data_IF_620201104944
#
_entry.id   IF_620201104944
#
_cell.length_a   1.000
_cell.length_b   1.000
_cell.length_c   1.000
_cell.angle_alpha   90.00
_cell.angle_beta   90.00
_cell.angle_gamma   90.00
#
_symmetry.space_group_name_H-M   'P 1'
#
loop_
_entity.id
_entity.type
_entity.pdbx_description
1 polymer ?
#
# COMPACT_ATOMS: atom_id res chain seq x y z
N UNK A 1 -10.59 6.20 -1.21
CA UNK A 1 -10.55 6.79 -2.64
C UNK A 1 -11.00 6.72 -3.63
N UNK A 2 -11.81 7.32 -4.76
CA UNK A 2 -12.33 6.11 -6.01
C UNK A 2 -11.15 6.76 -6.98
N UNK A 3 -10.75 6.31 -8.26
CA UNK A 3 -10.06 6.10 -9.00
C UNK A 3 -11.38 6.61 -10.49
N UNK A 4 -10.54 7.03 -11.33
CA UNK A 4 -11.29 7.95 -12.91
C UNK A 4 -12.49 7.09 -13.08
N UNK A 5 -11.83 5.57 -12.75
CA UNK A 5 -12.42 4.24 -13.95
C UNK A 5 -13.36 3.76 -12.57
N UNK A 6 -13.90 4.29 -11.71
CA UNK A 6 -14.65 4.03 -10.57
C UNK A 6 -14.00 3.03 -9.44
N UNK A 7 -13.38 2.41 -9.46
CA UNK A 7 -12.73 1.43 -8.84
C UNK A 7 -12.45 1.99 -7.30
N UNK A 8 -12.49 1.83 -6.46
CA UNK A 8 -11.88 1.97 -4.87
C UNK A 8 -10.31 1.79 -4.36
N UNK A 9 -9.50 3.00 -4.05
CA UNK A 9 -8.71 2.31 -4.02
C UNK A 9 -8.13 3.26 -2.61
N UNK A 10 -7.48 2.49 -2.28
CA UNK A 10 -6.55 2.56 -0.48
C UNK A 10 -4.87 3.42 -1.05
N UNK A 11 -4.48 4.58 -0.35
CA UNK A 11 -2.83 5.64 -0.67
C UNK A 11 -2.81 5.49 0.25
N UNK A 12 -1.30 4.95 -0.18
CA UNK A 12 -0.22 5.43 1.28
C UNK A 12 0.62 6.68 0.43
N UNK A 13 0.96 7.51 0.88
CA UNK A 13 1.35 9.30 0.71
C UNK A 13 2.67 9.42 1.64
N UNK A 14 3.69 9.88 1.10
CA UNK A 14 4.24 10.55 2.66
C UNK A 14 5.35 11.72 1.44
N UNK A 15 5.61 12.92 2.00
CA UNK A 15 6.45 13.74 1.29
C UNK A 15 8.21 13.84 2.08
N UNK A 16 9.10 13.46 0.76
CA UNK A 16 10.62 12.72 1.19
C UNK A 16 10.88 14.24 2.54
N UNK A 17 10.76 15.44 2.05
CA UNK A 17 11.39 16.41 3.19
C UNK A 17 11.02 16.00 4.85
N UNK A 18 9.75 15.85 4.58
CA UNK A 18 8.64 15.99 6.35
C UNK A 18 8.62 14.15 7.02
N UNK A 19 8.71 13.38 5.80
CA UNK A 19 9.26 12.03 6.37
C UNK A 19 9.89 11.19 5.96
N UNK A 20 11.19 11.07 5.79
CA UNK A 20 12.27 10.97 4.83
C UNK A 20 12.32 9.29 5.09
N UNK A 21 12.30 8.39 6.35
CA UNK A 21 11.98 7.60 6.83
C UNK A 21 10.86 6.66 6.23
N UNK A 22 9.61 7.15 6.13
CA UNK A 22 8.56 6.80 5.79
C UNK A 22 8.26 6.83 3.90
N UNK A 23 8.75 8.03 3.66
CA UNK A 23 9.09 8.04 1.80
C UNK A 23 10.36 6.89 1.44
N UNK A 24 11.36 6.85 2.31
CA UNK A 24 12.35 5.26 1.71
C UNK A 24 11.50 4.06 1.80
N UNK A 25 10.62 3.67 2.72
CA UNK A 25 9.59 2.40 3.19
C UNK A 25 8.88 2.37 2.02
N UNK A 26 7.93 3.48 1.50
CA UNK A 26 6.94 3.54 0.84
C UNK A 26 8.03 3.20 -1.16
N UNK A 27 9.22 3.41 -1.07
CA UNK A 27 9.76 3.43 -2.32
C UNK A 27 10.44 2.22 -2.42
N UNK A 28 10.54 1.54 -1.38
CA UNK A 28 11.01 -0.36 -1.43
C UNK A 28 9.59 -0.72 -1.43
N UNK A 29 8.29 -0.31 -0.71
CA UNK A 29 7.11 -0.92 -0.37
C UNK A 29 6.49 -0.92 -2.62
N UNK A 30 7.23 -0.57 -2.92
CA UNK A 30 6.58 -1.16 -4.52
C UNK A 30 6.92 -2.60 -5.15
N UNK A 31 8.11 -3.14 -4.49
CA UNK A 31 8.35 -4.43 -4.48
C UNK A 31 6.93 -5.54 -4.87
N UNK A 32 5.79 -4.87 -3.93
CA UNK A 32 4.93 -5.52 -3.98
C UNK A 32 3.95 -5.23 -5.62
N UNK A 33 4.73 -4.85 -6.43
CA UNK A 33 4.44 -5.14 -7.82
C UNK A 33 5.06 -6.59 -8.28
N UNK A 34 6.23 -6.92 -7.86
CA UNK A 34 6.47 -8.32 -8.26
C UNK A 34 5.98 -9.58 -7.60
N UNK A 35 5.12 -9.09 -6.86
CA UNK A 35 4.68 -10.54 -6.15
C UNK A 35 3.45 -10.91 -7.15
N UNK A 36 3.35 -12.55 -6.72
CA UNK A 36 2.94 -13.54 -7.74
C UNK A 36 1.38 -12.78 -7.68
N UNK A 37 0.45 -13.22 -8.63
CA UNK A 37 -1.28 -13.07 -8.96
C UNK A 37 -1.66 -13.44 -7.62
N UNK A 38 -1.28 -14.56 -7.28
CA UNK A 38 -1.98 -15.57 -5.89
C UNK A 38 -1.62 -15.19 -4.64
N UNK A 39 -0.61 -14.08 -4.62
CA UNK A 39 -0.25 -13.78 -3.06
C UNK A 39 -1.73 -12.84 -2.23
N UNK A 40 -1.24 -13.52 -1.01
CA UNK A 40 -2.85 -12.67 -0.15
C UNK A 40 -2.59 -11.50 0.12
N UNK A 41 -2.15 -10.29 -0.88
CA UNK A 41 -1.97 -9.38 -1.15
C UNK A 41 -2.79 -8.49 -1.50
N UNK A 42 -3.59 -7.18 -0.78
CA UNK A 42 -3.59 -6.02 -2.26
C UNK A 42 -2.53 -5.76 -3.37
N UNK A 43 -3.83 -5.47 -4.43
CA UNK A 43 -3.23 -5.95 -6.04
C UNK A 43 -2.47 -4.03 -5.63
N UNK A 44 -0.92 -3.85 -5.91
CA UNK A 44 -0.89 -1.94 -6.74
C UNK A 44 -1.36 -1.38 -7.76
N UNK A 45 -2.12 -0.81 -7.80
CA UNK A 45 -2.59 -0.31 -8.84
C UNK A 45 -1.98 0.77 -9.85
N UNK A 46 -0.88 1.52 -9.00
CA UNK A 46 -0.24 2.69 -9.16
C UNK A 46 1.11 3.14 -8.28
N UNK A 47 2.35 3.54 -8.70
CA UNK A 47 3.10 4.54 -8.16
C UNK A 47 3.11 5.64 -8.61
N UNK A 48 3.49 6.58 -7.96
CA UNK A 48 4.15 7.85 -8.05
C UNK A 48 5.19 8.54 -7.50
N UNK A 49 6.04 9.05 -8.41
CA UNK A 49 7.21 9.31 -7.07
C UNK A 49 8.08 10.73 -8.18
N UNK A 50 7.92 12.08 -7.73
CA UNK A 50 8.70 13.17 -8.50
C UNK A 50 9.58 13.15 -7.64
N UNK A 51 10.28 12.75 -6.78
CA UNK A 51 11.30 13.34 -5.99
C UNK A 51 10.95 13.57 -4.43
N UNK A 52 10.17 14.96 -4.36
CA UNK A 52 9.41 14.95 -3.73
C UNK A 52 8.08 14.80 -2.73
N UNK A 53 7.28 13.41 -3.33
CA UNK A 53 6.25 12.83 -2.66
C UNK A 53 6.58 11.49 -3.79
N UNK A 54 6.31 10.86 -2.58
CA UNK A 54 5.95 9.07 -2.46
C UNK A 54 4.40 8.70 -2.63
N UNK A 55 3.68 8.01 -3.57
CA UNK A 55 2.43 7.57 -3.51
C UNK A 55 2.25 6.45 -3.72
N UNK A 56 1.50 5.17 -3.50
CA UNK A 56 1.19 3.79 -3.60
C UNK A 56 -0.04 3.76 -3.42
N UNK A 57 -0.77 3.19 -4.67
CA UNK A 57 -2.36 3.38 -4.97
C UNK A 57 -2.50 1.85 -4.62
N UNK A 58 -3.29 0.89 -4.05
CA UNK A 58 -3.66 -0.30 -3.92
C UNK A 58 -5.28 -0.57 -3.85
N UNK A 59 -5.55 -1.54 -4.35
CA UNK A 59 -7.08 -2.17 -4.15
C UNK A 59 -7.23 -2.17 -3.02
N UNK A 60 -8.30 -1.48 -2.88
CA UNK A 60 -9.28 -1.81 -1.43
C UNK A 60 -9.96 -2.82 -1.07
N UNK A 61 -9.70 -3.75 -0.46
CA UNK A 61 -9.96 -4.51 -0.06
C UNK A 61 -10.87 -4.67 1.53
N UNK A 62 -11.82 -5.14 1.69
CA UNK A 62 -12.88 -5.54 3.12
C UNK A 62 -11.33 -6.56 3.65
N UNK A 63 -10.84 -6.03 4.02
CA UNK A 63 -9.88 -6.68 4.71
C UNK A 63 -9.62 -6.28 6.26
N UNK A 64 -9.82 -7.13 7.40
CA UNK A 64 -9.78 -6.88 8.78
C UNK A 64 -8.27 -7.38 9.49
N UNK A 65 -7.64 -5.68 9.76
CA UNK A 65 -6.37 -5.52 10.68
C UNK A 65 -6.62 -6.74 11.94
N UNK A 66 -5.85 -7.51 12.28
CA UNK A 66 -5.83 -8.89 13.01
C UNK A 66 -5.67 -8.11 14.46
N UNK A 67 -6.54 -8.46 15.77
CA UNK A 67 -6.77 -7.63 16.88
C UNK A 67 -4.96 -7.62 17.38
N UNK A 68 -4.72 -6.52 17.89
CA UNK A 68 -3.88 -6.39 19.16
C UNK A 68 -3.74 -6.65 20.64
N UNK A 69 -3.80 -7.66 20.95
CA UNK A 69 -2.74 -8.51 21.23
C UNK A 69 -2.77 -9.65 19.76
N UNK A 70 -1.78 -10.41 18.67
CA UNK A 70 -2.71 -10.91 17.77
C UNK A 70 -3.35 -12.09 18.28
N UNK A 71 -3.90 -12.86 17.47
CA UNK A 71 -5.17 -13.88 17.75
C UNK A 71 -4.27 -15.17 16.69
N UNK A 72 -3.68 -16.51 17.36
CA UNK A 72 -2.95 -17.33 16.17
C UNK A 72 -4.17 -17.62 15.01
N UNK A 73 -5.30 -17.24 14.83
CA UNK A 73 -6.44 -17.47 14.07
C UNK A 73 -6.63 -16.30 13.01
N UNK A 74 -5.66 -15.49 12.74
CA UNK A 74 -5.69 -14.03 12.29
C UNK A 74 -4.69 -14.25 11.09
N UNK A 75 -3.97 -14.65 11.68
CA UNK A 75 -2.67 -14.45 10.72
C UNK A 75 -1.84 -15.60 9.66
N UNK A 76 -3.38 -16.01 9.34
CA UNK A 76 -3.19 -17.08 7.69
C UNK A 76 -2.44 -16.26 6.76
#
# INVERSE_FOLDING_TARGET
>A
MRLADGRAAFVKAAQSARAPAVAAFHRREAISERLPAQAPVPRLLGTYDDGDWIALAFEEVDGRLPAQPWRGGELH
#
